data_IF_827019868953
#
_entry.id   IF_827019868953
#
_cell.length_a   1.000
_cell.length_b   1.000
_cell.length_c   1.000
_cell.angle_alpha   90.00
_cell.angle_beta   90.00
_cell.angle_gamma   90.00
#
_symmetry.space_group_name_H-M   'P 1'
#
loop_
_entity.id
_entity.type
_entity.pdbx_description
1 polymer ?
#
# COMPACT_ATOMS: atom_id res chain seq x y z
N UNK A 1 -21.48 59.46 12.01
CA UNK A 1 -22.36 58.80 11.57
C UNK A 1 -21.99 58.29 10.16
N UNK A 2 -20.95 56.90 9.97
CA UNK A 2 -20.09 56.47 8.96
C UNK A 2 -18.95 56.13 9.66
N UNK A 3 -18.22 54.86 9.33
CA UNK A 3 -17.28 53.90 9.51
C UNK A 3 -17.82 52.52 10.31
N UNK A 4 -18.71 52.17 10.62
CA UNK A 4 -18.84 50.27 11.01
C UNK A 4 -19.27 49.37 10.11
N UNK A 5 -19.05 49.90 8.66
CA UNK A 5 -19.39 48.74 7.62
C UNK A 5 -18.13 48.11 7.01
N UNK A 6 -16.83 48.43 7.14
CA UNK A 6 -16.05 47.77 6.66
C UNK A 6 -15.19 46.68 7.17
N UNK A 7 -15.42 46.58 8.55
CA UNK A 7 -14.63 45.81 9.09
C UNK A 7 -15.44 44.62 8.69
N UNK A 8 -16.69 44.51 8.85
CA UNK A 8 -17.58 43.20 8.67
C UNK A 8 -17.26 42.74 7.25
N UNK A 9 -16.90 43.17 6.28
CA UNK A 9 -17.19 42.81 5.03
C UNK A 9 -15.38 41.79 4.92
N UNK A 10 -14.38 42.68 5.32
CA UNK A 10 -12.91 42.27 5.18
C UNK A 10 -12.99 40.74 6.03
N UNK A 11 -13.69 40.29 6.60
CA UNK A 11 -13.64 39.18 7.68
C UNK A 11 -14.85 38.26 6.63
N UNK A 12 -15.73 38.60 6.33
CA UNK A 12 -16.46 37.97 4.82
C UNK A 12 -15.47 37.19 4.38
N UNK A 13 -14.40 38.14 3.78
CA UNK A 13 -13.43 37.70 2.44
C UNK A 13 -12.82 36.75 2.74
N UNK A 14 -12.51 36.52 4.02
CA UNK A 14 -11.32 35.85 4.42
C UNK A 14 -12.24 34.34 5.15
N UNK A 15 -13.42 34.22 5.33
CA UNK A 15 -14.24 33.03 5.22
C UNK A 15 -14.07 32.50 4.12
N UNK A 16 -14.49 32.93 2.77
CA UNK A 16 -15.20 32.27 1.66
C UNK A 16 -13.73 31.98 0.77
N UNK A 17 -12.43 31.84 1.38
CA UNK A 17 -11.24 31.86 1.02
C UNK A 17 -10.81 29.80 1.80
N UNK A 18 -11.60 29.53 2.09
CA UNK A 18 -11.51 27.35 1.96
C UNK A 18 -12.82 27.48 0.93
N UNK A 19 -11.93 27.63 -0.20
CA UNK A 19 -12.22 26.57 -1.52
C UNK A 19 -11.46 25.65 -1.56
N UNK A 20 -12.09 24.35 -1.36
CA UNK A 20 -11.37 23.12 -1.26
C UNK A 20 -10.92 22.84 -2.12
N UNK A 21 -9.61 22.71 -1.76
CA UNK A 21 -8.28 22.69 -3.54
C UNK A 21 -8.60 20.90 -3.72
N UNK A 22 -10.43 20.72 -4.24
CA UNK A 22 -10.20 19.47 -4.96
C UNK A 22 -9.24 18.98 -6.31
N UNK A 23 -8.02 19.50 -6.85
CA UNK A 23 -7.22 18.98 -7.55
C UNK A 23 -6.57 18.15 -6.84
N UNK A 24 -6.64 17.18 -7.77
CA UNK A 24 -5.91 15.65 -7.63
C UNK A 24 -4.09 16.13 -7.72
N UNK A 25 -3.98 15.79 -6.57
CA UNK A 25 -2.09 15.86 -6.51
C UNK A 25 -1.09 15.50 -7.48
N UNK A 26 -0.50 16.00 -8.14
CA UNK A 26 0.21 14.79 -9.03
C UNK A 26 1.50 14.44 -7.88
N UNK A 27 1.59 13.54 -7.76
CA UNK A 27 3.09 12.53 -7.19
C UNK A 27 4.32 12.79 -7.97
N UNK A 28 5.08 13.29 -7.34
CA UNK A 28 6.69 13.14 -7.81
C UNK A 28 7.18 11.40 -8.08
N UNK A 29 8.00 11.24 -8.93
CA UNK A 29 8.17 9.78 -9.22
C UNK A 29 8.81 8.94 -7.96
N UNK A 30 9.61 9.68 -6.87
CA UNK A 30 9.77 8.66 -5.77
C UNK A 30 8.56 8.57 -4.98
N UNK A 31 7.71 9.36 -4.64
CA UNK A 31 6.11 9.05 -4.22
C UNK A 31 5.50 8.12 -5.00
N UNK A 32 5.57 8.45 -6.01
CA UNK A 32 4.32 7.71 -6.77
C UNK A 32 5.23 5.92 -6.51
N UNK A 33 6.44 5.75 -6.81
CA UNK A 33 7.36 4.50 -6.93
C UNK A 33 6.60 3.61 -5.49
N UNK A 34 7.17 4.55 -4.53
CA UNK A 34 6.65 4.33 -2.61
C UNK A 34 4.93 3.80 -2.92
N UNK A 35 4.26 4.40 -3.44
CA UNK A 35 2.60 4.29 -2.92
C UNK A 35 2.56 2.98 -3.68
N UNK A 36 3.00 3.08 -4.81
CA UNK A 36 2.65 1.70 -5.63
C UNK A 36 2.79 0.90 -5.17
N UNK A 37 3.49 -0.20 -4.14
CA UNK A 37 3.66 -1.19 -3.38
C UNK A 37 3.13 -1.26 -2.24
N UNK A 38 3.72 0.20 -1.61
CA UNK A 38 3.38 0.48 -0.02
C UNK A 38 1.94 0.30 0.63
N UNK A 39 1.31 0.71 -0.18
CA UNK A 39 -0.45 0.60 -0.43
C UNK A 39 -0.82 -0.37 0.39
N UNK A 40 0.00 -1.74 -0.04
CA UNK A 40 -0.59 -3.14 0.58
C UNK A 40 -0.52 -3.30 1.83
N UNK A 41 0.58 -2.78 2.53
CA UNK A 41 0.61 -2.94 4.08
C UNK A 41 0.36 -1.36 4.69
N UNK A 42 -0.57 -0.38 4.04
CA UNK A 42 -0.83 1.11 4.33
C UNK A 42 -2.51 0.95 5.20
N UNK A 43 -2.36 1.13 6.68
CA UNK A 43 -3.85 1.20 6.71
C UNK A 43 -4.53 2.02 6.02
N UNK A 44 -6.34 2.28 6.07
CA UNK A 44 -6.66 3.24 5.97
C UNK A 44 -6.15 4.72 6.00
N UNK A 45 -6.17 5.06 7.00
CA UNK A 45 -6.07 6.22 7.59
C UNK A 45 -4.31 6.71 6.95
N UNK A 46 -3.19 6.10 6.79
CA UNK A 46 -1.93 5.83 5.89
C UNK A 46 -2.27 6.48 4.60
N UNK A 47 -3.31 5.53 3.75
CA UNK A 47 -3.73 6.05 2.57
C UNK A 47 -4.40 7.36 2.42
N UNK A 48 -5.09 7.91 3.38
CA UNK A 48 -5.74 8.70 3.42
C UNK A 48 -5.20 10.76 3.49
N UNK A 49 -4.14 10.57 4.76
CA UNK A 49 -3.14 10.93 4.82
C UNK A 49 -1.98 11.35 3.51
N UNK A 50 -1.74 9.98 3.16
CA UNK A 50 -0.47 10.14 2.10
C UNK A 50 -1.00 11.18 0.97
N UNK A 51 -2.88 10.47 0.49
CA UNK A 51 -3.32 11.46 -0.60
C UNK A 51 -3.34 12.61 -0.58
N UNK A 52 -3.45 13.46 0.93
CA UNK A 52 -3.51 14.73 1.24
C UNK A 52 -2.22 15.78 1.36
N UNK A 53 -1.48 15.04 1.31
CA UNK A 53 -0.19 15.56 2.06
C UNK A 53 0.32 16.33 0.91
N UNK A 54 0.50 18.27 0.98
CA UNK A 54 0.66 18.74 -0.45
C UNK A 54 1.54 19.03 -1.21
N UNK A 55 2.99 18.88 -0.54
CA UNK A 55 3.93 18.87 -1.20
C UNK A 55 5.12 17.72 -1.25
N UNK A 56 6.26 17.65 -1.92
CA UNK A 56 6.99 16.81 -1.77
C UNK A 56 8.15 16.23 -0.26
N UNK A 57 8.20 17.27 0.46
CA UNK A 57 8.91 17.55 1.06
C UNK A 57 8.14 16.72 2.26
N UNK A 58 7.14 16.73 2.74
CA UNK A 58 6.24 16.31 3.57
C UNK A 58 5.59 14.70 2.97
N UNK A 59 5.59 14.23 1.69
CA UNK A 59 5.98 12.89 1.46
C UNK A 59 6.80 12.71 1.90
N UNK A 60 8.39 12.79 1.75
CA UNK A 60 9.58 12.28 2.61
C UNK A 60 9.30 11.62 3.46
N UNK A 61 9.27 12.92 4.63
CA UNK A 61 8.61 12.87 5.66
C UNK A 61 7.71 11.74 6.41
N UNK A 62 6.74 11.61 5.31
CA UNK A 62 5.77 10.52 5.73
C UNK A 62 6.69 9.04 5.57
N UNK A 63 7.04 8.79 4.03
CA UNK A 63 7.86 7.52 3.71
C UNK A 63 8.82 7.53 4.84
N UNK A 64 9.55 8.57 5.60
CA UNK A 64 10.91 8.24 6.07
C UNK A 64 9.83 7.38 7.55
N UNK A 65 8.64 8.13 8.24
CA UNK A 65 7.93 7.55 9.46
C UNK A 65 7.61 6.36 9.04
N UNK A 66 6.73 6.34 8.32
CA UNK A 66 6.36 4.82 7.88
C UNK A 66 7.19 3.75 7.88
N UNK A 67 8.32 3.93 7.22
CA UNK A 67 9.40 2.42 7.02
C UNK A 67 9.67 2.60 8.83
N UNK A 68 9.98 3.74 9.77
CA UNK A 68 10.85 3.93 10.74
C UNK A 68 9.64 3.25 12.11
N UNK A 69 8.28 3.46 11.57
CA UNK A 69 7.47 2.90 12.54
C UNK A 69 6.87 1.19 12.29
N UNK A 70 7.68 0.68 11.80
CA UNK A 70 7.75 -0.54 10.98
C UNK A 70 9.29 -1.49 11.19
N UNK A 71 10.12 -0.68 11.89
CA UNK A 71 11.64 -1.50 11.85
C UNK A 71 10.95 -2.20 13.42
N UNK A 72 11.42 -3.51 13.02
CA UNK A 72 11.28 -3.83 14.61
C UNK A 72 12.95 -4.05 15.41
N UNK A 73 13.78 -2.92 14.80
CA UNK A 73 15.07 -3.42 15.51
C UNK A 73 15.30 -1.97 14.87
N UNK A 74 14.75 -1.18 15.71
CA UNK A 74 15.47 0.31 15.61
C UNK A 74 17.28 0.91 15.49
N UNK A 75 17.92 -0.21 16.91
CA UNK A 75 19.27 -0.10 17.24
C UNK A 75 20.11 -0.44 15.72
N UNK A 76 19.39 -0.92 14.95
CA UNK A 76 20.25 -1.44 13.61
C UNK A 76 20.54 -0.23 12.74
N UNK A 77 21.11 -0.25 11.56
CA UNK A 77 21.46 0.85 10.69
C UNK A 77 19.85 0.14 9.52
N UNK A 78 20.15 -1.05 9.31
CA UNK A 78 19.18 -1.74 8.40
C UNK A 78 17.48 -1.69 8.45
N UNK A 79 16.80 -1.25 8.03
CA UNK A 79 15.27 -1.68 8.25
C UNK A 79 15.08 -3.20 7.74
N UNK A 80 15.13 -4.67 8.83
CA UNK A 80 15.07 -5.45 8.70
C UNK A 80 13.36 -5.76 7.50
N UNK A 81 12.24 -4.98 8.28
CA UNK A 81 10.77 -4.91 7.84
C UNK A 81 10.60 -4.83 6.26
N UNK A 82 11.51 -3.50 6.62
CA UNK A 82 11.26 -3.14 5.05
C UNK A 82 12.00 -3.48 3.91
N UNK A 83 13.28 -4.02 3.82
CA UNK A 83 13.90 -5.15 3.60
C UNK A 83 13.21 -6.59 3.32
N UNK A 84 12.18 -7.16 4.26
CA UNK A 84 11.54 -8.44 3.82
C UNK A 84 10.73 -7.95 3.10
N UNK A 85 10.12 -7.39 2.65
CA UNK A 85 8.72 -6.71 2.03
C UNK A 85 9.36 -6.56 0.89
N UNK A 86 10.02 -5.99 0.28
CA UNK A 86 10.74 -5.78 -0.88
C UNK A 86 11.48 -7.16 -1.41
N UNK A 87 12.02 -8.15 -0.70
CA UNK A 87 12.45 -9.43 -0.94
C UNK A 87 10.83 -10.15 -1.61
N UNK A 88 10.11 -10.02 -0.85
CA UNK A 88 8.69 -10.12 -1.00
C UNK A 88 7.91 -10.02 -2.21
N UNK A 89 8.12 -8.88 -2.47
CA UNK A 89 7.42 -8.16 -3.74
C UNK A 89 8.06 -8.51 -4.64
N UNK A 90 9.90 -8.71 -4.66
CA UNK A 90 10.43 -9.16 -6.28
C UNK A 90 10.24 -10.54 -6.02
N UNK A 91 9.92 -11.23 -5.00
CA UNK A 91 9.96 -13.02 -4.93
C UNK A 91 8.49 -13.13 -5.59
N UNK A 92 7.40 -12.33 -5.59
CA UNK A 92 5.90 -12.78 -6.00
C UNK A 92 5.85 -12.12 -7.66
N UNK A 93 6.83 -10.74 -7.73
CA UNK A 93 6.82 -10.38 -9.09
C UNK A 93 7.55 -11.54 -10.45
N UNK A 94 8.03 -12.32 -9.92
CA UNK A 94 9.04 -13.37 -10.60
C UNK A 94 7.67 -14.46 -10.18
N UNK A 95 7.40 -14.93 -9.55
CA UNK A 95 6.73 -16.47 -9.76
C UNK A 95 5.34 -16.37 -9.66
N UNK A 96 4.48 -15.19 -9.53
CA UNK A 96 3.04 -15.51 -10.06
C UNK A 96 2.47 -14.47 -10.86
N UNK A 97 3.18 -14.37 -11.86
CA UNK A 97 2.44 -13.61 -12.90
C UNK A 97 1.75 -14.14 -13.91
N UNK A 98 0.35 -13.37 -13.84
CA UNK A 98 -1.08 -14.05 -14.67
C UNK A 98 -1.37 -13.06 -15.86
N UNK A 99 -0.46 -13.10 -16.55
CA UNK A 99 -0.65 -11.50 -17.30
C UNK A 99 -0.61 -9.94 -16.64
N UNK A 100 -0.84 -10.31 -15.24
CA UNK A 100 -0.47 -8.80 -14.53
C UNK A 100 0.92 -9.05 -13.63
N UNK A 101 1.62 -8.22 -13.38
CA UNK A 101 2.60 -8.56 -12.57
C UNK A 101 2.41 -9.15 -11.41
N UNK A 102 3.43 -9.97 -10.80
CA UNK A 102 2.88 -11.17 -9.84
C UNK A 102 3.00 -10.37 -8.61
N UNK A 103 3.39 -9.53 -8.46
CA UNK A 103 2.60 -9.41 -6.80
C UNK A 103 1.49 -8.48 -6.99
N UNK A 104 0.97 -8.06 -7.98
CA UNK A 104 -0.53 -7.52 -8.09
C UNK A 104 -1.50 -8.52 -8.18
N UNK A 105 -0.97 -10.08 -8.25
CA UNK A 105 -2.25 -11.02 -7.94
C UNK A 105 -2.30 -11.32 -6.46
N UNK A 106 -3.82 -12.47 -6.40
CA UNK A 106 -4.07 -13.18 -4.82
C UNK A 106 -3.15 -13.58 -4.72
N UNK A 107 -2.47 -14.50 -5.22
CA UNK A 107 -1.14 -15.21 -4.70
C UNK A 107 0.09 -14.58 -4.12
N UNK A 108 0.78 -13.50 -5.53
CA UNK A 108 1.43 -12.77 -5.04
C UNK A 108 1.36 -11.60 -3.83
N UNK A 109 0.02 -11.07 -3.01
CA UNK A 109 -0.60 -10.40 -2.43
C UNK A 109 -0.26 -11.24 -1.17
N UNK A 110 -1.22 -12.54 -0.92
CA UNK A 110 -1.07 -13.64 0.37
C UNK A 110 0.42 -13.85 0.45
N UNK A 111 1.38 -14.09 -0.50
CA UNK A 111 3.00 -14.41 -0.23
C UNK A 111 3.31 -13.37 0.26
N UNK A 112 2.85 -11.88 0.33
CA UNK A 112 3.98 -10.85 0.77
C UNK A 112 3.16 -10.85 2.13
N UNK A 113 2.36 -10.86 2.43
CA UNK A 113 1.46 -10.41 3.68
C UNK A 113 1.98 -11.61 4.48
N UNK A 114 1.78 -12.80 4.45
CA UNK A 114 1.69 -14.12 5.08
C UNK A 114 3.39 -14.74 5.14
N UNK A 115 4.19 -14.60 3.78
CA UNK A 115 5.54 -14.82 3.73
C UNK A 115 5.09 -16.66 2.86
N UNK A 116 6.29 -17.23 3.14
CA UNK A 116 6.06 -18.60 2.00
C UNK A 116 4.98 -19.57 2.72
N UNK A 117 4.07 -20.38 2.41
CA UNK A 117 3.49 -21.32 2.74
C UNK A 117 4.38 -22.44 3.65
N UNK A 118 3.98 -23.36 4.51
CA UNK A 118 4.37 -24.52 4.72
C UNK A 118 4.24 -25.91 3.90
N UNK A 119 2.86 -25.80 2.99
CA UNK A 119 2.46 -26.63 1.80
C UNK A 119 1.80 -25.87 1.02
N UNK A 120 2.22 -26.62 -0.51
CA UNK A 120 2.05 -25.96 -1.03
C UNK A 120 1.25 -27.36 -2.18
N UNK A 121 -0.10 -27.48 -2.62
CA UNK A 121 -0.67 -28.65 -3.26
C UNK A 121 -1.71 -28.04 -4.13
N UNK A 122 -1.11 -28.71 -5.45
CA UNK A 122 -2.16 -28.76 -7.10
C UNK A 122 -3.11 -29.76 -6.94
N UNK A 123 -4.26 -29.40 -7.07
CA UNK A 123 -5.24 -30.36 -7.39
C UNK A 123 -6.05 -30.09 -8.55
N UNK A 124 -5.51 -30.72 -9.62
CA UNK A 124 -5.68 -30.96 -10.88
C UNK A 124 -7.90 -31.05 -11.21
N UNK A 125 -8.23 -30.45 -11.83
CA UNK A 125 -9.62 -31.78 -12.10
C UNK A 125 -9.52 -32.84 -13.30
N UNK A 126 -9.23 -33.48 -12.50
CA UNK A 126 -9.17 -35.05 -13.15
C UNK A 126 -10.29 -35.22 -14.29
N UNK A 127 -11.32 -34.82 -14.48
CA UNK A 127 -12.15 -35.22 -15.23
C UNK A 127 -12.21 -33.63 -16.55
N UNK A 128 -11.79 -33.08 -16.48
CA UNK A 128 -11.52 -31.74 -16.94
C UNK A 128 -10.31 -31.38 -17.04
N UNK A 129 -9.35 -32.04 -18.56
CA UNK A 129 -7.65 -31.71 -18.25
C UNK A 129 -7.29 -30.63 -18.66
N UNK A 130 -8.32 -29.83 -19.34
CA UNK A 130 -8.01 -28.07 -20.08
C UNK A 130 -8.54 -27.24 -19.04
N UNK A 131 -9.42 -27.18 -18.36
CA UNK A 131 -9.50 -26.89 -16.43
C UNK A 131 -8.04 -26.61 -15.77
N UNK A 132 -7.83 -25.35 -15.59
CA UNK A 132 -6.67 -24.68 -14.59
C UNK A 132 -7.26 -25.51 -13.04
N UNK A 133 -6.48 -26.41 -12.74
CA UNK A 133 -6.67 -27.10 -11.48
C UNK A 133 -6.65 -25.74 -10.28
N UNK A 134 -7.02 -26.29 -8.85
CA UNK A 134 -6.75 -25.58 -7.46
C UNK A 134 -5.29 -25.46 -7.25
N UNK A 135 -5.21 -24.31 -6.51
CA UNK A 135 -3.70 -24.76 -5.66
C UNK A 135 -4.09 -23.96 -3.89
N UNK A 136 -3.99 -25.45 -3.34
CA UNK A 136 -3.69 -24.74 -1.77
C UNK A 136 -2.83 -24.67 -1.33
N UNK A 137 -2.56 -23.56 -0.27
CA UNK A 137 -1.86 -23.26 0.29
C UNK A 137 -1.80 -23.26 1.99
N UNK A 138 -1.25 -24.19 2.80
CA UNK A 138 -1.45 -24.20 4.10
C UNK A 138 -0.43 -23.39 5.14
N UNK A 139 -0.72 -22.70 6.16
CA UNK A 139 0.54 -22.01 6.58
C UNK A 139 -0.35 -22.25 8.26
N UNK A 140 0.59 -23.31 8.82
CA UNK A 140 0.22 -24.12 10.10
C UNK A 140 0.42 -23.18 10.86
N UNK A 141 1.38 -22.20 10.82
CA UNK A 141 1.09 -21.36 11.94
C UNK A 141 0.07 -20.51 12.60
N UNK A 142 -0.63 -20.55 11.53
CA UNK A 142 -1.60 -19.54 11.63
C UNK A 142 -3.34 -20.42 12.04
N UNK A 143 -3.36 -21.58 11.17
CA UNK A 143 -3.96 -22.72 11.08
C UNK A 143 -4.79 -22.25 9.84
N UNK A 144 -4.42 -22.07 8.84
CA UNK A 144 -4.64 -21.39 7.82
C UNK A 144 -4.78 -21.97 6.81
N UNK A 145 -5.94 -22.57 5.42
CA UNK A 145 -5.72 -22.45 4.55
C UNK A 145 -5.94 -21.53 3.48
N UNK A 146 -5.31 -21.63 2.28
CA UNK A 146 -5.76 -20.86 1.08
C UNK A 146 -6.14 -21.34 -0.18
N UNK A 147 -7.19 -21.53 -0.61
CA UNK A 147 -7.32 -22.28 -1.99
C UNK A 147 -7.27 -20.57 -3.21
N UNK A 148 -6.67 -20.84 -4.40
CA UNK A 148 -6.70 -20.18 -5.27
C UNK A 148 -7.02 -21.17 -6.26
N UNK A 149 -7.63 -20.26 -7.73
CA UNK A 149 -8.47 -20.73 -8.86
C UNK A 149 -7.38 -20.06 -9.88
#
# INVERSE_FOLDING_TARGET
MKYFIPTLIIIAVVILMSCGFSGKIALDPTSKDFHETARLIMTKQEKDIFNYLPDKESREEFISDFWAKRDPSPDTEENEFKEEFFRRIEYASLRFREGIPGWKTDRGRIYIYLGPPDKVEQRPFVNYPDVKGLIFWGYYKYRLGIEFV
#
